data_IF_515653687549
#
_entry.id   IF_515653687549
#
_cell.length_a   1.000
_cell.length_b   1.000
_cell.length_c   1.000
_cell.angle_alpha   90.00
_cell.angle_beta   90.00
_cell.angle_gamma   90.00
#
_symmetry.space_group_name_H-M   'P 1'
#
loop_
_entity.id
_entity.type
_entity.pdbx_description
1 polymer ?
#
# COMPACT_ATOMS: atom_id res chain seq x y z
N UNK A 1 -26.83 5.42 -87.46
CA UNK A 1 -28.14 5.36 -86.29
C UNK A 1 -27.66 6.39 -85.41
N UNK A 2 -28.21 7.67 -84.93
CA UNK A 2 -28.94 7.55 -83.79
C UNK A 2 -28.56 8.08 -81.89
N UNK A 3 -27.93 9.12 -82.18
CA UNK A 3 -27.84 9.66 -80.62
C UNK A 3 -28.62 9.10 -79.88
N UNK A 4 -27.71 9.69 -78.59
CA UNK A 4 -28.54 10.52 -77.30
C UNK A 4 -27.57 10.61 -76.40
N UNK A 5 -28.10 12.14 -75.94
CA UNK A 5 -27.69 12.70 -74.56
C UNK A 5 -27.84 12.20 -73.28
N UNK A 6 -27.85 12.22 -72.14
CA UNK A 6 -28.32 12.53 -70.87
C UNK A 6 -26.81 12.41 -69.94
N UNK A 7 -27.32 13.74 -69.16
CA UNK A 7 -27.52 14.12 -68.09
C UNK A 7 -28.11 13.52 -66.97
N UNK A 8 -26.39 14.31 -65.86
CA UNK A 8 -26.55 14.14 -64.43
C UNK A 8 -27.79 12.98 -63.15
N UNK A 9 -26.57 12.71 -62.49
CA UNK A 9 -27.27 12.60 -61.03
C UNK A 9 -26.03 12.37 -59.53
N UNK A 10 -26.32 13.32 -58.83
CA UNK A 10 -26.00 13.93 -57.69
C UNK A 10 -26.02 12.55 -57.05
N UNK A 11 -25.02 12.35 -56.33
CA UNK A 11 -25.11 11.20 -54.89
C UNK A 11 -23.84 12.28 -54.20
N UNK A 12 -25.20 12.24 -52.97
CA UNK A 12 -24.14 12.94 -52.10
C UNK A 12 -24.33 11.66 -50.95
N UNK A 13 -22.79 11.17 -50.52
CA UNK A 13 -22.65 10.51 -49.71
C UNK A 13 -22.47 10.84 -48.27
N UNK A 14 -23.72 11.03 -47.61
CA UNK A 14 -23.70 11.39 -45.87
C UNK A 14 -22.60 10.08 -45.20
N UNK A 15 -21.49 10.46 -44.96
CA UNK A 15 -21.00 9.78 -43.82
C UNK A 15 -21.65 10.18 -42.94
N UNK A 16 -22.72 9.44 -41.82
CA UNK A 16 -22.61 9.52 -40.41
C UNK A 16 -21.50 8.76 -40.12
N UNK A 17 -20.74 9.35 -39.56
CA UNK A 17 -19.90 9.11 -38.89
C UNK A 17 -20.61 8.97 -37.40
N UNK A 18 -21.21 7.85 -36.93
CA UNK A 18 -20.89 7.18 -35.83
C UNK A 18 -19.81 7.20 -34.82
N UNK A 19 -19.28 8.32 -34.24
CA UNK A 19 -18.49 8.51 -33.05
C UNK A 19 -19.29 7.65 -31.85
N UNK A 20 -18.59 6.37 -32.32
CA UNK A 20 -18.91 5.59 -30.80
C UNK A 20 -17.99 6.79 -29.66
N UNK A 21 -18.94 6.99 -29.18
CA UNK A 21 -18.53 7.54 -27.62
C UNK A 21 -17.72 6.11 -26.57
N UNK A 22 -16.47 6.00 -26.53
CA UNK A 22 -16.45 5.16 -25.46
C UNK A 22 -16.52 5.70 -24.38
N UNK A 23 -17.24 4.72 -23.73
CA UNK A 23 -17.55 5.10 -22.53
C UNK A 23 -16.28 5.48 -21.85
N UNK A 24 -16.35 6.15 -21.20
CA UNK A 24 -15.63 6.45 -19.85
C UNK A 24 -15.10 5.43 -19.14
N UNK A 25 -13.99 4.27 -19.34
CA UNK A 25 -13.50 3.36 -18.88
C UNK A 25 -13.89 3.87 -16.87
N UNK A 26 -14.87 3.19 -16.01
CA UNK A 26 -15.22 3.43 -14.77
C UNK A 26 -13.84 3.65 -14.06
N UNK A 27 -13.35 5.12 -13.62
CA UNK A 27 -12.17 5.15 -12.68
C UNK A 27 -12.13 3.51 -11.93
N UNK A 28 -11.11 3.13 -11.53
CA UNK A 28 -11.02 1.68 -11.08
C UNK A 28 -11.41 2.05 -9.41
N UNK A 29 -12.47 1.38 -9.33
CA UNK A 29 -13.01 1.15 -7.76
C UNK A 29 -12.39 0.98 -6.48
N UNK A 30 -12.35 1.56 -5.73
CA UNK A 30 -11.32 0.94 -4.60
C UNK A 30 -12.45 0.94 -3.73
N UNK A 31 -12.56 0.33 -1.87
CA UNK A 31 -12.37 0.14 -1.06
C UNK A 31 -11.62 0.71 0.36
N UNK A 32 -12.07 1.48 0.94
CA UNK A 32 -11.68 1.87 1.84
C UNK A 32 -12.11 1.42 3.55
N UNK A 33 -11.30 1.23 4.75
CA UNK A 33 -11.67 0.98 5.50
C UNK A 33 -10.59 2.01 6.68
N UNK A 34 -11.22 2.12 7.58
CA UNK A 34 -10.00 3.48 9.02
C UNK A 34 -10.33 2.45 9.90
N UNK A 35 -9.36 2.67 11.17
CA UNK A 35 -9.07 2.00 12.24
C UNK A 35 -8.48 3.44 13.40
N UNK A 36 -9.19 3.48 14.67
CA UNK A 36 -9.03 4.68 15.49
C UNK A 36 -7.96 3.66 16.78
N UNK A 37 -6.90 3.97 17.30
CA UNK A 37 -6.33 3.29 17.96
C UNK A 37 -5.87 4.37 18.88
N UNK A 38 -5.61 4.04 20.14
CA UNK A 38 -5.42 4.68 21.35
C UNK A 38 -4.60 3.65 21.93
N UNK A 39 -3.20 4.10 22.30
CA UNK A 39 -2.15 3.00 23.12
C UNK A 39 -1.47 4.09 23.93
N UNK A 40 -1.65 3.30 25.31
CA UNK A 40 -0.55 3.53 26.37
C UNK A 40 0.85 2.68 26.37
N UNK A 41 2.00 3.74 26.26
CA UNK A 41 3.02 3.00 26.34
C UNK A 41 3.08 1.72 27.03
N UNK A 42 3.97 0.32 26.27
CA UNK A 42 3.72 -1.03 26.55
C UNK A 42 2.44 -1.30 26.25
N UNK A 43 1.44 -0.90 25.67
CA UNK A 43 0.36 -1.62 25.18
C UNK A 43 0.39 -2.25 23.87
N UNK A 44 -0.61 -3.10 23.40
CA UNK A 44 -0.46 -3.70 22.24
C UNK A 44 -2.02 -3.55 21.56
N UNK A 45 -2.16 -3.51 20.44
CA UNK A 45 -3.70 -3.64 19.30
C UNK A 45 -2.90 -4.84 18.27
N UNK A 46 -4.43 -5.29 18.27
CA UNK A 46 -5.12 -6.37 17.00
C UNK A 46 -6.46 -6.20 16.23
N UNK A 47 -6.21 -5.89 15.13
CA UNK A 47 -7.58 -5.94 14.41
C UNK A 47 -7.65 -6.77 12.98
N UNK A 48 -8.48 -7.50 12.83
CA UNK A 48 -9.15 -8.30 11.73
C UNK A 48 -9.26 -7.08 10.82
N UNK A 49 -9.12 -7.39 9.72
CA UNK A 49 -9.16 -6.54 8.26
C UNK A 49 -10.00 -7.01 7.86
N UNK A 50 -9.05 -8.05 6.88
CA UNK A 50 -9.80 -8.74 6.30
C UNK A 50 -9.60 -10.56 6.44
N UNK A 51 -8.83 -11.47 5.59
CA UNK A 51 -7.90 -12.72 5.70
C UNK A 51 -6.69 -12.41 6.90
N UNK A 52 -6.05 -10.92 6.58
CA UNK A 52 -5.25 -10.45 7.64
C UNK A 52 -5.44 -9.79 8.75
N UNK A 53 -4.78 -9.62 9.77
CA UNK A 53 -4.96 -8.67 10.82
C UNK A 53 -3.49 -7.69 11.09
N UNK A 54 -4.14 -6.52 11.30
CA UNK A 54 -3.09 -5.22 11.51
C UNK A 54 -3.08 -5.60 13.12
N UNK A 55 -1.84 -5.82 13.18
CA UNK A 55 -1.18 -5.33 14.66
C UNK A 55 -0.22 -4.31 15.03
N UNK A 56 -0.57 -3.71 16.38
CA UNK A 56 0.53 -2.65 16.41
C UNK A 56 1.79 -2.98 17.99
N UNK A 57 2.56 -3.75 17.74
CA UNK A 57 3.33 -4.22 18.91
C UNK A 57 4.23 -3.74 19.89
N UNK A 58 4.37 -3.97 20.95
CA UNK A 58 5.30 -3.04 21.96
C UNK A 58 6.70 -3.68 20.89
N UNK A 59 7.40 -2.48 21.06
CA UNK A 59 9.30 -3.19 21.07
C UNK A 59 9.65 -2.26 22.23
N UNK A 60 10.37 -3.73 23.01
CA UNK A 60 11.41 -2.75 24.21
C UNK A 60 12.68 -3.48 23.92
N UNK A 61 13.44 -2.27 23.15
CA UNK A 61 15.07 -2.12 22.91
C UNK A 61 15.74 -2.71 23.95
N UNK A 62 17.04 -3.35 23.89
CA UNK A 62 17.44 -3.61 25.68
C UNK A 62 17.92 -1.87 26.24
N UNK A 63 17.92 -1.32 25.74
CA UNK A 63 17.94 0.21 26.35
C UNK A 63 16.60 0.23 27.13
N UNK A 64 15.84 0.25 27.46
CA UNK A 64 14.33 0.00 28.15
C UNK A 64 13.02 1.08 27.35
N UNK A 65 13.39 1.84 26.49
CA UNK A 65 12.59 2.90 25.68
C UNK A 65 11.61 2.34 24.57
N UNK A 66 10.50 2.62 24.88
CA UNK A 66 9.04 1.72 24.96
C UNK A 66 8.92 2.07 23.71
N UNK A 67 8.94 1.66 22.45
CA UNK A 67 8.22 2.01 21.34
C UNK A 67 7.61 0.97 20.60
N UNK A 68 6.65 1.11 19.55
CA UNK A 68 5.75 0.07 18.47
C UNK A 68 6.33 -0.37 17.59
N UNK A 69 5.92 -1.07 17.02
CA UNK A 69 6.12 -1.79 15.17
C UNK A 69 4.75 -2.25 14.78
N UNK A 70 4.43 -1.74 13.79
CA UNK A 70 3.11 -2.15 13.42
C UNK A 70 3.41 -3.30 11.88
N UNK A 71 2.46 -4.44 11.64
CA UNK A 71 2.23 -4.55 10.63
C UNK A 71 0.75 -5.53 10.16
N UNK A 72 0.72 -6.34 8.49
CA UNK A 72 -0.28 -6.84 9.26
C UNK A 72 0.13 -8.23 8.36
N UNK A 73 -0.44 -8.93 8.87
CA UNK A 73 -0.10 -10.26 9.12
C UNK A 73 -1.45 -11.38 9.02
N UNK A 74 -0.94 -12.46 8.04
CA UNK A 74 -1.63 -13.79 7.82
C UNK A 74 -1.77 -14.51 9.16
N UNK A 75 -2.78 -15.35 9.48
CA UNK A 75 -2.42 -16.65 10.13
C UNK A 75 -1.26 -17.12 10.58
N UNK A 76 -0.15 -17.17 9.37
CA UNK A 76 0.94 -17.84 9.96
C UNK A 76 1.91 -16.74 10.55
N UNK A 77 1.61 -15.16 10.68
CA UNK A 77 2.57 -14.69 11.20
C UNK A 77 3.35 -13.83 9.75
N UNK A 78 3.13 -13.92 8.79
CA UNK A 78 3.79 -13.48 7.04
C UNK A 78 3.49 -11.81 7.20
N UNK A 79 3.85 -11.30 7.31
CA UNK A 79 3.56 -9.77 7.24
C UNK A 79 3.71 -9.21 5.74
N UNK A 80 2.68 -8.69 4.95
CA UNK A 80 2.29 -8.10 3.81
C UNK A 80 2.72 -6.79 4.12
N UNK A 81 3.04 -5.68 4.73
CA UNK A 81 3.62 -4.72 4.44
C UNK A 81 4.95 -4.96 4.08
N UNK A 82 5.78 -5.33 4.88
CA UNK A 82 7.26 -5.09 4.74
C UNK A 82 7.63 -5.62 3.58
N UNK A 83 7.52 -6.84 2.74
CA UNK A 83 8.13 -7.15 1.38
C UNK A 83 8.07 -5.96 0.29
N UNK A 84 7.08 -4.71 0.01
CA UNK A 84 6.53 -3.73 -0.58
C UNK A 84 7.03 -2.50 -0.27
N UNK A 85 8.13 -2.13 0.90
CA UNK A 85 8.22 -0.90 1.33
C UNK A 85 9.59 -0.62 1.91
N UNK A 86 10.74 -0.50 0.49
CA UNK A 86 11.51 -0.26 0.94
C UNK A 86 12.34 0.82 1.86
N UNK A 87 13.45 1.22 2.50
CA UNK A 87 14.30 -0.08 2.31
C UNK A 87 14.28 -0.99 3.50
N UNK A 88 14.34 -2.42 2.73
CA UNK A 88 13.96 -3.74 3.38
C UNK A 88 14.87 -3.89 4.68
N UNK A 89 16.18 -3.12 5.32
CA UNK A 89 17.04 -3.27 5.77
C UNK A 89 16.65 -2.68 6.94
N UNK A 90 16.40 -2.50 8.56
CA UNK A 90 16.21 -1.86 9.54
C UNK A 90 14.75 -1.69 9.66
N UNK A 91 13.81 -1.42 8.21
CA UNK A 91 12.66 -1.09 7.98
C UNK A 91 11.82 0.33 9.11
N UNK A 92 12.35 1.18 8.99
CA UNK A 92 12.02 2.34 9.64
C UNK A 92 10.75 2.51 9.61
N UNK A 93 10.16 2.58 8.34
CA UNK A 93 8.91 3.03 8.46
C UNK A 93 7.90 1.94 9.05
N UNK A 94 7.91 0.91 9.33
CA UNK A 94 7.02 0.01 10.42
C UNK A 94 7.05 0.54 11.81
N UNK A 95 8.47 1.62 11.92
CA UNK A 95 8.50 1.58 13.46
C UNK A 95 8.08 3.15 14.11
N UNK A 96 7.64 3.02 15.27
CA UNK A 96 6.74 4.01 15.70
C UNK A 96 7.77 4.42 17.02
N UNK A 97 8.72 5.11 17.18
CA UNK A 97 9.59 5.27 18.18
C UNK A 97 10.56 5.85 18.05
N UNK A 98 11.55 5.80 18.46
CA UNK A 98 13.48 6.32 18.61
C UNK A 98 14.02 5.29 17.64
N UNK A 99 14.52 5.50 16.57
CA UNK A 99 15.33 4.93 15.47
C UNK A 99 16.36 5.41 15.08
N UNK A 100 17.28 4.73 14.42
CA UNK A 100 18.75 5.24 13.78
C UNK A 100 18.36 6.35 13.24
N UNK A 101 19.08 7.56 14.00
CA UNK A 101 18.71 9.13 13.41
C UNK A 101 17.20 9.81 13.79
N UNK A 102 16.10 8.98 13.63
CA UNK A 102 14.89 9.83 14.03
C UNK A 102 14.76 9.79 15.84
N UNK A 103 14.30 10.77 16.44
CA UNK A 103 13.36 10.55 18.01
C UNK A 103 12.06 10.49 17.83
N UNK A 104 11.68 9.70 18.63
CA UNK A 104 10.68 9.10 19.67
C UNK A 104 9.53 10.85 18.70
N UNK A 105 9.52 11.91 18.95
CA UNK A 105 8.72 13.16 19.03
C UNK A 105 8.49 12.98 17.42
N UNK A 106 10.05 12.68 16.48
CA UNK A 106 9.97 12.95 15.19
C UNK A 106 9.28 11.63 14.37
N UNK A 107 9.50 10.67 14.72
CA UNK A 107 8.46 9.29 14.25
C UNK A 107 7.18 9.78 14.73
N UNK A 108 6.81 10.11 15.72
CA UNK A 108 5.57 10.58 16.26
C UNK A 108 5.04 11.56 15.87
N UNK A 109 5.34 12.27 14.83
CA UNK A 109 4.86 13.60 14.29
C UNK A 109 4.49 13.22 12.68
N UNK A 110 5.15 12.26 12.28
CA UNK A 110 5.16 12.11 10.89
C UNK A 110 4.15 11.24 10.51
N UNK A 111 3.35 11.32 9.32
CA UNK A 111 2.30 10.39 8.60
C UNK A 111 3.21 9.24 7.87
N UNK A 112 2.31 8.27 7.24
CA UNK A 112 3.32 7.30 6.67
C UNK A 112 2.48 6.57 5.75
N UNK A 113 2.76 6.71 4.28
CA UNK A 113 1.93 5.81 3.36
C UNK A 113 2.81 4.64 3.12
N UNK A 114 2.29 3.32 3.11
CA UNK A 114 2.96 2.30 3.17
C UNK A 114 2.05 1.41 2.10
N UNK A 115 2.54 1.24 1.61
CA UNK A 115 1.73 -0.19 0.39
C UNK A 115 1.48 -1.57 0.64
N UNK A 116 0.59 -2.42 1.38
CA UNK A 116 0.98 -3.87 1.28
C UNK A 116 0.17 -5.03 0.55
N UNK A 117 0.48 -6.53 0.38
CA UNK A 117 0.39 -6.50 -0.61
C UNK A 117 -1.13 -7.96 -0.47
N UNK A 118 -2.15 -7.61 -1.65
CA UNK A 118 -3.34 -8.01 -1.74
C UNK A 118 -4.18 -9.83 -1.07
N UNK A 119 -2.80 -10.38 -1.28
CA UNK A 119 -3.09 -11.86 -1.37
C UNK A 119 -1.68 -13.03 -1.27
N UNK A 120 -2.14 -14.05 -0.91
CA UNK A 120 -1.12 -15.16 -0.58
C UNK A 120 -0.04 -15.13 -1.60
N UNK A 121 -0.67 -15.17 -2.82
CA UNK A 121 0.16 -15.62 -4.24
C UNK A 121 1.18 -14.99 -4.52
N UNK A 122 0.50 -13.33 -4.29
CA UNK A 122 1.65 -12.51 -4.46
C UNK A 122 2.47 -12.61 -3.61
N UNK A 123 2.43 -12.69 -2.35
CA UNK A 123 3.50 -12.80 -1.19
C UNK A 123 4.32 -13.64 -1.99
N UNK A 124 3.77 -15.38 -1.51
CA UNK A 124 5.11 -16.09 -2.08
C UNK A 124 5.61 -16.04 -3.02
N UNK A 125 4.86 -15.23 -4.17
CA UNK A 125 5.78 -15.56 -5.58
C UNK A 125 7.05 -14.35 -5.31
N UNK A 126 6.80 -12.98 -4.54
CA UNK A 126 7.84 -12.02 -4.45
C UNK A 126 8.38 -12.49 -3.29
N UNK A 127 8.43 -13.11 -2.33
CA UNK A 127 9.16 -12.91 -1.24
C UNK A 127 10.96 -13.55 -1.71
N UNK A 128 10.85 -14.33 -2.84
CA UNK A 128 11.95 -14.75 -3.08
C UNK A 128 13.06 -13.75 -3.54
N UNK A 129 12.32 -12.36 -4.20
CA UNK A 129 12.65 -11.10 -4.50
C UNK A 129 13.14 -10.56 -3.86
N UNK A 130 12.49 -10.57 -2.76
CA UNK A 130 12.94 -9.63 -0.77
C UNK A 130 14.53 -10.27 -0.31
N UNK A 131 14.61 -11.82 -0.46
CA UNK A 131 15.55 -12.37 0.03
C UNK A 131 16.78 -12.34 -0.74
N UNK A 132 16.78 -12.14 -2.14
CA UNK A 132 17.80 -11.82 -2.89
C UNK A 132 18.24 -10.40 -3.25
N UNK A 133 17.29 -9.49 -2.51
CA UNK A 133 17.73 -8.20 -2.47
C UNK A 133 18.58 -7.83 -1.24
N UNK A 134 17.83 -8.28 -0.31
CA UNK A 134 18.47 -8.77 1.33
C UNK A 134 19.83 -9.33 1.30
N UNK A 135 20.08 -9.69 0.16
CA UNK A 135 20.99 -10.92 0.59
C UNK A 135 21.50 -11.22 -0.69
N UNK A 136 21.97 -10.22 -1.31
CA UNK A 136 22.66 -10.52 -2.62
C UNK A 136 23.21 -11.89 -3.58
N UNK A 137 24.38 -11.54 -2.49
CA UNK A 137 25.89 -12.65 -2.32
C UNK A 137 25.23 -14.57 -2.66
N UNK A 138 23.65 -14.22 -2.06
CA UNK A 138 23.24 -15.68 -2.32
C UNK A 138 22.26 -15.91 -3.12
N UNK A 139 22.42 -15.17 -3.98
CA UNK A 139 20.69 -15.01 -5.37
C UNK A 139 21.65 -16.06 -6.32
N UNK A 140 20.94 -16.84 -7.53
CA UNK A 140 21.51 -16.91 -8.52
C UNK A 140 22.04 -16.14 -9.67
N UNK A 141 21.29 -14.61 -9.17
CA UNK A 141 21.98 -13.41 -10.10
C UNK A 141 22.09 -12.23 -8.86
N UNK A 142 23.80 -12.35 -8.78
CA UNK A 142 23.82 -11.33 -7.33
C UNK A 142 23.98 -9.79 -7.84
N UNK A 143 24.15 -9.69 -9.11
CA UNK A 143 24.30 -8.20 -9.41
C UNK A 143 23.12 -7.56 -9.98
N UNK A 144 21.99 -8.51 -10.50
CA UNK A 144 20.97 -8.65 -10.56
C UNK A 144 19.68 -8.67 -9.66
N UNK A 145 19.97 -8.47 -8.49
CA UNK A 145 19.38 -9.06 -7.36
C UNK A 145 18.25 -8.26 -6.94
N UNK A 146 18.85 -6.11 -7.06
CA UNK A 146 17.89 -5.38 -6.71
C UNK A 146 17.55 -4.70 -7.58
N UNK A 147 18.01 -4.85 -8.59
CA UNK A 147 17.26 -4.49 -9.47
C UNK A 147 15.86 -5.54 -9.97
N UNK A 148 16.10 -6.74 -10.04
CA UNK A 148 14.97 -7.60 -10.36
C UNK A 148 13.73 -6.85 -9.50
N UNK A 149 13.72 -6.51 -8.11
CA UNK A 149 13.34 -6.85 -6.79
C UNK A 149 12.46 -5.27 -7.25
N UNK A 150 13.17 -4.03 -7.74
CA UNK A 150 12.51 -2.94 -8.11
C UNK A 150 11.47 -3.18 -9.30
N UNK A 151 11.95 -3.70 -10.25
CA UNK A 151 11.41 -3.96 -11.91
C UNK A 151 10.45 -4.87 -10.78
N UNK A 152 9.97 -6.00 -10.40
CA UNK A 152 8.64 -6.52 -9.89
C UNK A 152 7.90 -5.81 -9.20
N UNK A 153 8.68 -4.87 -8.76
CA UNK A 153 7.43 -3.93 -7.14
C UNK A 153 6.74 -3.49 -7.88
N UNK A 154 7.62 -2.27 -9.28
CA UNK A 154 6.69 -1.43 -9.86
C UNK A 154 5.81 -1.88 -10.50
N UNK A 155 5.32 -3.49 -10.67
CA UNK A 155 4.66 -4.36 -11.37
C UNK A 155 3.08 -4.76 -10.71
N UNK A 156 3.69 -5.17 -9.13
CA UNK A 156 2.76 -5.55 -8.32
C UNK A 156 1.06 -4.51 -8.20
N UNK A 157 0.22 -5.24 -8.05
CA UNK A 157 -1.07 -4.08 -7.82
C UNK A 157 -0.88 -5.06 -6.04
N UNK A 158 -1.18 -3.96 -5.48
CA UNK A 158 -0.99 -3.28 -3.96
C UNK A 158 -2.16 -2.31 -3.47
N UNK A 159 -2.69 -3.08 -2.06
CA UNK A 159 -3.24 -1.96 -0.97
C UNK A 159 -2.53 -0.84 -1.05
N UNK A 160 -2.93 -0.32 -0.36
CA UNK A 160 -2.37 1.50 0.37
C UNK A 160 -2.80 1.33 2.14
N UNK A 161 -1.86 1.86 2.56
CA UNK A 161 -2.00 2.07 4.21
C UNK A 161 -1.80 3.39 4.32
N UNK A 162 -2.62 4.06 5.33
CA UNK A 162 -2.19 5.82 5.44
C UNK A 162 -2.03 5.38 7.17
N UNK A 163 -1.01 5.73 7.53
CA UNK A 163 -1.23 5.91 9.59
C UNK A 163 -0.21 7.44 9.42
N UNK A 164 -2.25 8.03 9.75
CA UNK A 164 -2.19 9.25 10.75
C UNK A 164 -1.81 9.35 11.95
N UNK A 165 -0.55 10.43 12.60
CA UNK A 165 -0.37 10.77 14.26
C UNK A 165 -1.54 11.32 14.48
N UNK A 166 -2.52 11.47 15.33
CA UNK A 166 -3.85 12.35 15.68
C UNK A 166 -3.34 12.96 16.91
N UNK A 167 -2.70 12.24 17.71
CA UNK A 167 -2.15 12.36 19.32
C UNK A 167 -0.87 11.80 19.90
N UNK A 168 0.20 12.21 20.37
CA UNK A 168 1.16 11.91 20.80
C UNK A 168 1.53 12.74 22.22
N UNK A 169 1.47 11.52 23.39
CA UNK A 169 2.69 11.97 24.61
C UNK A 169 4.16 11.62 25.11
N UNK A 170 4.93 12.37 24.44
CA UNK A 170 6.62 11.97 24.39
C UNK A 170 7.00 13.21 25.70
N UNK A 171 8.00 12.67 26.20
CA UNK A 171 8.81 13.45 26.96
C UNK A 171 9.30 14.02 26.77
N UNK A 172 10.54 14.79 27.83
CA UNK A 172 11.47 15.78 27.19
C UNK A 172 13.07 14.60 27.00
N UNK A 173 13.05 13.38 27.58
CA UNK A 173 13.58 12.71 27.13
C UNK A 173 13.27 11.27 26.47
N UNK A 174 12.66 12.17 25.60
CA UNK A 174 11.90 11.46 24.46
C UNK A 174 11.58 9.74 24.78
N UNK A 175 10.43 9.67 25.85
CA UNK A 175 9.82 8.73 26.17
C UNK A 175 8.75 8.32 25.56
N UNK A 176 8.07 7.51 24.88
CA UNK A 176 6.72 7.90 24.62
C UNK A 176 5.78 7.10 25.88
N UNK A 177 4.81 8.05 26.13
CA UNK A 177 3.39 7.63 26.89
C UNK A 177 2.54 6.92 26.12
N UNK A 178 1.96 7.89 25.08
CA UNK A 178 0.97 7.47 24.43
C UNK A 178 0.85 7.75 23.20
N UNK A 179 0.04 7.07 22.80
CA UNK A 179 -0.20 7.52 21.22
C UNK A 179 -1.60 7.08 20.48
N UNK A 180 -2.32 8.34 19.59
CA UNK A 180 -3.04 8.17 19.13
C UNK A 180 -3.13 8.40 17.46
N UNK A 181 -3.54 6.96 16.86
CA UNK A 181 -2.99 6.92 15.65
C UNK A 181 -4.76 6.93 15.04
N UNK A 182 -5.07 7.29 13.72
CA UNK A 182 -6.10 7.17 12.59
C UNK A 182 -5.05 5.69 11.80
N UNK A 183 -5.52 4.28 10.94
CA UNK A 183 -4.98 3.83 9.64
C UNK A 183 -6.00 3.42 9.12
N UNK A 184 -6.17 4.01 7.97
CA UNK A 184 -6.54 3.65 6.53
C UNK A 184 -6.25 2.58 5.85
N UNK A 185 -6.59 1.28 5.62
CA UNK A 185 -6.74 1.03 4.77
C UNK A 185 -7.68 0.97 3.04
N UNK A 186 -6.97 0.99 2.10
CA UNK A 186 -7.22 1.56 0.86
C UNK A 186 -7.27 -0.02 -0.38
N UNK A 187 -7.89 -0.30 -0.38
CA UNK A 187 -8.03 -1.72 -1.55
C UNK A 187 -8.49 -1.54 -2.79
N UNK A 188 -8.76 -2.08 -3.86
CA UNK A 188 -9.48 -2.68 -4.92
C UNK A 188 -10.68 -2.92 -4.56
N UNK A 189 -11.47 -2.72 -4.93
CA UNK A 189 -12.63 -3.11 -4.79
C UNK A 189 -13.36 -5.23 -4.95
N UNK A 190 -12.73 -5.63 -5.47
CA UNK A 190 -12.28 -7.20 -5.49
C UNK A 190 -11.48 -7.62 -4.16
N UNK A 191 -10.88 -6.91 -3.35
CA UNK A 191 -10.54 -7.06 -2.02
C UNK A 191 -11.78 -7.21 -1.12
N UNK A 192 -11.81 -7.50 -0.49
CA UNK A 192 -13.05 -7.44 0.61
C UNK A 192 -12.46 -7.74 2.09
N UNK A 193 -12.56 -6.21 2.42
CA UNK A 193 -12.68 -6.01 4.19
C UNK A 193 -13.94 -7.04 4.86
N UNK A 194 -13.20 -6.93 6.30
CA UNK A 194 -14.41 -7.12 7.28
C UNK A 194 -15.32 -6.30 7.35
N UNK A 195 -16.86 -6.75 6.81
CA UNK A 195 -18.18 -5.78 6.92
C UNK A 195 -18.49 -5.13 8.20
N UNK A 196 -17.67 -5.89 9.44
CA UNK A 196 -18.08 -5.06 10.33
C UNK A 196 -17.14 -3.53 10.66
N UNK A 197 -16.48 -3.34 10.01
CA UNK A 197 -15.58 -2.31 9.58
C UNK A 197 -15.97 -1.30 8.98
N UNK A 198 -17.15 -1.34 8.40
CA UNK A 198 -17.88 -0.55 7.49
C UNK A 198 -17.33 -0.29 6.86
N UNK A 199 -16.43 -0.63 5.34
CA UNK A 199 -16.00 -0.76 4.44
C UNK A 199 -16.81 0.26 3.36
N UNK A 200 -16.02 1.44 2.85
CA UNK A 200 -16.94 2.65 2.11
C UNK A 200 -15.78 2.94 0.76
N UNK A 201 -16.64 3.43 0.03
CA UNK A 201 -16.21 3.74 -1.32
C UNK A 201 -15.18 4.71 -0.82
N UNK A 202 -14.35 4.42 -2.04
CA UNK A 202 -12.56 5.58 -2.17
C UNK A 202 -12.04 5.99 -3.56
N UNK A 203 -11.36 6.50 -3.63
CA UNK A 203 -10.54 6.56 -5.14
C UNK A 203 -9.70 5.63 -4.65
N UNK A 204 -9.43 5.08 -5.83
CA UNK A 204 -7.84 4.36 -5.87
C UNK A 204 -6.81 5.22 -5.75
N UNK A 205 -5.95 5.11 -5.12
CA UNK A 205 -4.80 5.69 -5.04
C UNK A 205 -4.15 5.70 -6.48
N UNK A 206 -3.64 7.02 -7.08
CA UNK A 206 -2.39 7.21 -7.82
C UNK A 206 -1.05 5.88 -8.08
N UNK A 207 -0.77 5.78 -8.83
CA UNK A 207 0.79 5.04 -8.99
C UNK A 207 1.62 5.88 -8.04
N UNK A 208 1.97 5.32 -6.90
CA UNK A 208 2.70 5.76 -5.86
C UNK A 208 3.74 5.24 -6.44
N UNK A 209 5.02 6.15 -7.01
CA UNK A 209 6.37 6.32 -7.63
C UNK A 209 7.15 5.37 -6.74
N UNK A 210 7.53 4.25 -7.16
CA UNK A 210 8.48 3.56 -6.76
C UNK A 210 10.09 4.72 -6.70
N UNK A 211 10.53 4.48 -5.17
CA UNK A 211 11.80 5.27 -5.21
C UNK A 211 12.61 4.99 -5.79
#
# INVERSE_FOLDING_TARGET
MRSKWFSRNTALFILASELYAQKPTAAPACSAVSLDIALQAGGNYAQRVNDLTFKVKTLLPKSGEAGWTFSLEDAEGRDYIYPVNPPLRFNPSQYLGRAYGESARQSLSSTRELRFLLNKADYERFWPLVTNALWPYSAARPDKATEEYFTELGKLRTGLLRLKIVKSDVTSDDMIRSGEFTVEFVAPSDTHFDPQLKPYPEGCPGKIAAP
#
